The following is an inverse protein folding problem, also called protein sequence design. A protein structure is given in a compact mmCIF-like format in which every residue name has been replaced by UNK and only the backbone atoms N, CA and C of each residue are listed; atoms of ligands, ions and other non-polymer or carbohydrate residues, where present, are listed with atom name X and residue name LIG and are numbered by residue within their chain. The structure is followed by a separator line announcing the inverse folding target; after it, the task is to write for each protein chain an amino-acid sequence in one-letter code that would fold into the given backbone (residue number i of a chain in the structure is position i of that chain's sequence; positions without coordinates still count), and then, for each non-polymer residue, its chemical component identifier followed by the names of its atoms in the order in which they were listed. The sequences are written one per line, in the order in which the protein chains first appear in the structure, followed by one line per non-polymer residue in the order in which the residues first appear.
data_IF_857651687937
#
_entry.id   IF_857651687937
#
_cell.length_a   1.000
_cell.length_b   1.000
_cell.length_c   1.000
_cell.angle_alpha   90.00
_cell.angle_beta   90.00
_cell.angle_gamma   90.00
#
_symmetry.space_group_name_H-M   'P 1'
#
loop_
_entity.id
_entity.type
_entity.pdbx_description
1 polymer ?
#
# COMPACT_ATOMS: atom_id res chain seq x y z
N UNK A 1 -2.60 -11.58 21.33
CA UNK A 1 -2.02 -10.58 22.29
C UNK A 1 -1.40 -10.78 23.61
N UNK A 2 -0.45 -10.25 24.27
CA UNK A 2 -0.70 -10.52 25.84
C UNK A 2 -0.69 -8.85 26.57
N UNK A 3 -1.07 -9.23 27.91
CA UNK A 3 -0.90 -8.09 28.71
C UNK A 3 -0.53 -8.49 29.99
N UNK A 4 1.00 -7.26 30.41
CA UNK A 4 1.60 -7.33 31.70
C UNK A 4 1.33 -5.78 32.51
N UNK A 5 1.80 -6.65 33.94
CA UNK A 5 1.92 -5.35 34.75
C UNK A 5 3.28 -4.41 35.18
N UNK A 6 4.07 -5.60 34.15
CA UNK A 6 5.55 -5.16 33.76
C UNK A 6 6.14 -5.23 32.21
N UNK A 7 6.20 -4.88 31.35
CA UNK A 7 6.98 -4.52 30.40
C UNK A 7 8.46 -4.78 30.18
N UNK A 8 9.32 -4.61 31.51
CA UNK A 8 10.53 -4.62 31.42
C UNK A 8 10.54 -6.03 31.58
N UNK A 9 9.89 -7.25 32.30
CA UNK A 9 9.99 -8.10 32.97
C UNK A 9 8.58 -8.85 33.01
N UNK A 10 8.20 -9.18 31.46
CA UNK A 10 6.67 -9.27 31.45
C UNK A 10 6.16 -10.44 32.24
N UNK A 11 7.01 -11.71 33.06
CA UNK A 11 6.21 -12.47 33.86
C UNK A 11 6.14 -11.89 35.05
N UNK A 12 6.63 -11.04 35.23
CA UNK A 12 6.85 -10.51 36.57
C UNK A 12 5.41 -9.43 36.98
N UNK A 13 4.65 -10.20 37.95
CA UNK A 13 3.51 -9.81 38.53
C UNK A 13 2.41 -10.11 37.69
N UNK A 14 1.20 -9.36 37.31
CA UNK A 14 0.21 -9.95 36.43
C UNK A 14 0.39 -10.48 34.83
N UNK A 15 0.43 -11.24 34.77
CA UNK A 15 0.37 -11.56 32.95
C UNK A 15 -0.55 -12.30 32.32
N UNK A 16 -0.89 -12.20 31.48
CA UNK A 16 -2.16 -12.56 30.43
C UNK A 16 -2.02 -12.90 29.30
N UNK A 17 -1.81 -14.04 28.96
CA UNK A 17 -1.83 -14.23 26.84
C UNK A 17 -3.08 -15.29 26.71
N UNK A 18 -3.13 -15.50 25.38
CA UNK A 18 -3.88 -16.21 24.61
C UNK A 18 -5.06 -15.07 24.34
N UNK A 19 -4.52 -13.86 24.08
CA UNK A 19 -5.54 -12.89 24.06
C UNK A 19 -6.13 -12.66 22.74
N UNK A 20 -7.22 -12.68 22.16
CA UNK A 20 -7.70 -13.16 20.26
C UNK A 20 -8.18 -12.03 19.73
N UNK A 21 -8.07 -11.08 20.42
CA UNK A 21 -8.44 -9.20 20.18
C UNK A 21 -7.89 -8.12 20.56
N UNK A 22 -7.72 -7.00 20.14
CA UNK A 22 -6.82 -6.10 20.66
C UNK A 22 -8.28 -5.05 21.73
N UNK A 23 -9.50 -5.32 21.36
CA UNK A 23 -10.83 -4.68 22.39
C UNK A 23 -9.99 -5.58 23.73
N UNK A 24 -10.20 -7.34 23.60
CA UNK A 24 -9.96 -7.51 25.23
C UNK A 24 -8.66 -7.76 25.63
N UNK A 25 -7.68 -7.39 25.16
CA UNK A 25 -6.43 -7.15 25.62
C UNK A 25 -6.42 -5.26 26.25
N UNK A 26 -6.76 -4.44 25.59
CA UNK A 26 -7.19 -3.27 26.29
C UNK A 26 -7.99 -3.40 27.69
N UNK A 27 -9.04 -4.12 27.83
CA UNK A 27 -9.87 -4.29 29.04
C UNK A 27 -8.53 -5.24 30.49
N UNK A 28 -8.15 -5.69 29.71
CA UNK A 28 -7.19 -6.39 30.79
C UNK A 28 -6.23 -5.29 31.15
N UNK A 29 -5.56 -4.94 29.96
CA UNK A 29 -4.69 -3.28 30.21
C UNK A 29 -5.35 -2.77 31.01
N UNK A 30 -6.30 -1.96 30.85
CA UNK A 30 -7.07 -1.05 31.94
C UNK A 30 -7.11 -1.38 33.39
N UNK A 31 -7.96 -2.64 33.28
CA UNK A 31 -7.83 -3.50 34.32
C UNK A 31 -7.20 -3.52 35.74
N UNK A 32 -5.88 -4.05 35.43
CA UNK A 32 -4.67 -3.52 35.89
C UNK A 32 -4.53 -2.24 36.51
N UNK A 33 -4.57 -2.64 38.49
CA UNK A 33 -4.52 -1.27 38.70
C UNK A 33 -3.51 -0.41 38.49
N UNK A 34 -3.21 1.11 38.90
CA UNK A 34 -2.05 1.29 38.25
C UNK A 34 -1.75 1.76 39.39
N UNK A 35 -1.58 1.46 40.85
CA UNK A 35 -1.04 1.70 42.21
C UNK A 35 0.09 0.47 42.44
N UNK A 36 -0.05 -0.82 41.57
CA UNK A 36 0.87 -1.63 41.70
C UNK A 36 2.50 -1.28 41.00
N UNK A 37 3.05 -2.05 41.59
CA UNK A 37 4.98 -2.04 41.06
C UNK A 37 4.37 -1.48 39.38
N UNK A 38 5.14 -0.06 39.68
CA UNK A 38 4.75 0.53 38.40
C UNK A 38 6.32 0.50 37.66
N UNK A 39 6.82 -0.66 37.23
CA UNK A 39 7.60 -0.89 36.50
C UNK A 39 6.81 -1.21 34.27
N UNK A 40 5.64 0.15 34.50
CA UNK A 40 5.13 -0.01 33.09
C UNK A 40 4.36 -0.82 32.59
N UNK A 41 2.78 -1.05 32.83
CA UNK A 41 1.82 -1.63 32.09
C UNK A 41 1.65 -1.95 31.22
N UNK A 42 1.69 -2.76 29.90
CA UNK A 42 1.44 -2.53 29.04
C UNK A 42 0.94 -3.64 28.14
N UNK A 43 0.67 -3.65 26.74
CA UNK A 43 0.38 -4.50 25.93
C UNK A 43 1.12 -4.96 24.68
N UNK A 44 1.44 -6.15 24.60
CA UNK A 44 1.88 -7.01 23.19
C UNK A 44 1.70 -8.22 22.52
N UNK A 45 2.56 -8.28 21.66
CA UNK A 45 2.21 -9.65 20.82
C UNK A 45 2.95 -10.78 20.52
N UNK A 46 2.56 -11.83 20.45
CA UNK A 46 2.85 -12.83 20.39
C UNK A 46 3.14 -13.00 19.18
N UNK A 47 4.37 -13.30 18.38
CA UNK A 47 4.07 -13.41 16.57
C UNK A 47 5.11 -14.89 16.73
N UNK A 48 4.41 -16.11 16.00
CA UNK A 48 4.84 -17.18 15.92
C UNK A 48 5.82 -17.59 14.80
N UNK A 49 6.95 -18.11 14.84
CA UNK A 49 7.84 -18.52 13.56
C UNK A 49 7.74 -19.69 13.72
N UNK A 50 8.67 -20.04 12.76
CA UNK A 50 9.33 -21.01 12.05
C UNK A 50 9.83 -22.68 13.15
N UNK A 51 10.13 -21.55 14.13
CA UNK A 51 11.09 -22.61 14.89
C UNK A 51 10.17 -23.16 16.00
N UNK A 52 9.15 -22.26 16.25
CA UNK A 52 8.09 -22.78 16.97
C UNK A 52 8.44 -21.68 19.03
N UNK A 53 9.06 -20.99 18.53
CA UNK A 53 9.27 -20.17 19.57
C UNK A 53 8.79 -18.22 19.41
N UNK A 54 7.65 -17.78 19.96
CA UNK A 54 6.94 -16.65 19.44
C UNK A 54 8.17 -16.09 19.96
N UNK A 55 8.25 -14.66 18.91
CA UNK A 55 8.79 -13.39 19.29
C UNK A 55 7.58 -12.53 20.08
N UNK A 56 7.84 -12.20 21.37
CA UNK A 56 7.04 -10.91 21.76
C UNK A 56 7.32 -9.16 21.76
N UNK A 57 6.29 -8.92 20.80
CA UNK A 57 6.49 -7.51 20.60
C UNK A 57 6.16 -6.75 21.25
N UNK A 58 6.58 -5.93 22.43
CA UNK A 58 6.13 -4.53 23.03
C UNK A 58 5.21 -3.37 22.22
N UNK A 59 4.04 -3.53 21.90
CA UNK A 59 2.95 -2.60 21.78
C UNK A 59 2.99 -1.68 22.34
N UNK A 60 2.37 -1.07 23.77
CA UNK A 60 2.26 -0.58 24.03
C UNK A 60 3.13 -0.23 25.77
N UNK A 61 3.58 0.73 26.01
CA UNK A 61 4.27 0.82 27.08
C UNK A 61 4.76 2.11 27.93
N UNK A 62 3.70 1.84 29.28
CA UNK A 62 3.39 3.37 30.03
C UNK A 62 2.63 4.12 29.65
N UNK A 63 1.36 3.87 28.65
CA UNK A 63 0.49 4.72 27.85
C UNK A 63 0.86 5.60 26.75
N UNK A 64 1.98 5.23 25.92
CA UNK A 64 2.16 5.11 24.77
C UNK A 64 2.56 4.02 23.86
N UNK A 65 2.09 4.06 22.40
CA UNK A 65 2.39 3.06 21.48
C UNK A 65 3.10 4.34 20.48
N UNK A 66 4.39 3.72 20.38
CA UNK A 66 4.78 4.89 19.67
C UNK A 66 5.63 3.74 18.27
N UNK A 67 4.91 4.38 17.24
CA UNK A 67 4.47 3.52 16.16
C UNK A 67 5.99 4.26 15.44
N UNK A 68 6.53 5.45 15.28
CA UNK A 68 7.92 5.59 14.37
C UNK A 68 9.12 4.53 15.22
N UNK A 69 8.94 4.15 16.81
CA UNK A 69 10.40 3.43 17.40
C UNK A 69 9.83 1.99 16.92
N UNK A 70 8.65 1.04 16.31
CA UNK A 70 8.68 0.05 16.17
C UNK A 70 9.02 0.07 14.71
N UNK A 71 8.97 1.03 13.78
CA UNK A 71 9.10 0.86 12.64
C UNK A 71 10.54 1.06 12.63
N UNK A 72 11.60 1.70 13.27
CA UNK A 72 12.80 2.03 13.53
C UNK A 72 13.57 0.44 13.88
N UNK A 73 12.84 -0.12 14.52
CA UNK A 73 13.41 -1.27 15.09
C UNK A 73 13.21 -2.33 14.07
N UNK A 74 11.87 -2.88 13.55
CA UNK A 74 11.40 -3.52 13.23
C UNK A 74 10.63 -3.22 11.66
N UNK A 75 10.91 -3.95 10.47
CA UNK A 75 10.91 -3.95 9.63
C UNK A 75 9.45 -4.69 9.28
N UNK A 76 8.41 -3.24 8.68
CA UNK A 76 6.71 -3.55 8.47
C UNK A 76 6.46 -4.58 7.64
N UNK A 77 7.77 -4.96 6.09
CA UNK A 77 7.60 -6.45 5.66
C UNK A 77 8.11 -7.57 6.03
N UNK A 78 8.50 -7.00 6.71
CA UNK A 78 8.85 -8.73 8.04
C UNK A 78 7.59 -8.70 8.78
N UNK A 79 7.02 -7.96 9.96
CA UNK A 79 5.95 -7.92 11.02
C UNK A 79 5.06 -7.75 10.54
N UNK A 80 3.97 -7.74 9.59
CA UNK A 80 3.15 -7.28 8.75
C UNK A 80 2.25 -6.81 10.44
N UNK A 81 1.80 -7.99 10.51
CA UNK A 81 1.01 -8.40 12.15
C UNK A 81 0.97 -7.41 13.08
N UNK A 82 2.28 -7.02 13.67
CA UNK A 82 3.00 -6.19 14.35
C UNK A 82 2.19 -4.80 14.35
N UNK A 83 2.44 -4.43 12.61
CA UNK A 83 1.61 -3.07 12.63
C UNK A 83 -0.03 -2.78 12.56
N UNK A 84 -0.35 -4.34 12.20
CA UNK A 84 -2.07 -3.95 12.17
C UNK A 84 -2.50 -4.10 13.50
N UNK A 85 -1.13 -4.80 14.62
CA UNK A 85 -2.21 -4.92 15.63
C UNK A 85 -1.97 -3.61 16.70
N UNK A 86 -0.85 -2.75 15.95
CA UNK A 86 -0.42 -1.72 16.70
C UNK A 86 -2.01 -0.78 16.14
N UNK A 87 -2.34 -0.76 15.16
CA UNK A 87 -3.20 0.27 14.17
C UNK A 87 -4.59 -0.16 15.22
N UNK A 88 -4.67 -1.85 14.99
CA UNK A 88 -6.03 -2.02 16.04
C UNK A 88 -6.33 -1.44 17.35
N UNK A 89 -5.20 -1.66 18.35
CA UNK A 89 -4.91 -0.83 19.50
C UNK A 89 -4.90 0.58 19.45
N UNK A 90 -4.33 1.39 18.36
CA UNK A 90 -5.09 2.95 18.32
C UNK A 90 -6.46 3.10 18.00
N UNK A 91 -7.12 2.70 18.05
CA UNK A 91 -8.62 2.45 17.70
C UNK A 91 -9.38 2.52 18.75
N UNK A 92 -8.87 1.47 20.01
CA UNK A 92 -9.38 1.26 21.51
C UNK A 92 -8.73 1.98 22.75
N UNK A 93 -7.91 2.86 22.12
CA UNK A 93 -6.94 3.56 23.38
C UNK A 93 -7.31 4.99 23.25
N UNK A 94 -8.20 5.45 23.12
CA UNK A 94 -8.13 6.85 23.15
C UNK A 94 -7.36 7.49 24.16
N UNK A 95 -6.75 7.36 25.03
CA UNK A 95 -6.41 8.34 26.39
C UNK A 95 -4.46 7.73 26.20
N UNK A 96 -4.21 6.84 25.51
CA UNK A 96 -2.93 6.13 25.24
C UNK A 96 -2.18 7.78 23.99
N UNK A 97 -0.89 7.94 24.00
CA UNK A 97 -0.33 8.61 23.30
C UNK A 97 0.11 7.82 22.24
N UNK A 98 -0.64 8.05 20.83
CA UNK A 98 -0.01 7.27 19.63
C UNK A 98 1.04 8.63 18.97
N UNK A 99 2.08 7.72 19.00
CA UNK A 99 3.39 8.06 18.28
C UNK A 99 3.38 7.84 17.01
N UNK A 100 2.92 8.67 16.01
CA UNK A 100 3.03 8.31 14.46
C UNK A 100 3.04 9.54 13.71
N UNK A 101 4.47 10.00 13.69
CA UNK A 101 4.63 11.25 13.28
C UNK A 101 5.11 10.81 11.51
N UNK A 102 5.16 9.62 11.07
CA UNK A 102 5.07 8.88 9.79
C UNK A 102 4.23 8.19 9.32
N UNK A 103 2.87 8.62 10.07
CA UNK A 103 1.71 8.22 9.33
C UNK A 103 1.33 6.89 8.79
N UNK A 104 2.59 6.10 9.67
CA UNK A 104 2.14 4.33 9.12
C UNK A 104 0.69 3.54 9.80
N UNK A 105 0.47 4.28 10.80
CA UNK A 105 -1.16 4.17 10.89
C UNK A 105 -2.57 4.41 10.67
N UNK A 106 -2.28 5.42 9.91
CA UNK A 106 -2.96 5.89 9.07
C UNK A 106 -2.98 5.99 7.52
N UNK A 107 -2.09 5.15 7.21
CA UNK A 107 -1.41 4.65 5.80
C UNK A 107 -3.13 3.76 5.40
N UNK A 108 -3.78 4.48 4.65
CA UNK A 108 -5.28 3.41 4.55
C UNK A 108 -4.50 2.72 3.15
N UNK A 109 -5.04 1.82 2.87
CA UNK A 109 -5.05 0.52 1.82
C UNK A 109 -6.16 0.59 0.72
N UNK A 110 -6.10 0.30 -0.34
CA UNK A 110 -7.15 -0.03 -1.27
C UNK A 110 -6.92 -0.72 -2.07
N UNK A 111 -7.63 -1.99 -2.92
CA UNK A 111 -6.59 -2.60 -3.87
C UNK A 111 -7.05 -1.84 -5.07
N UNK A 112 -6.53 -2.16 -5.39
CA UNK A 112 -5.90 -1.07 -7.31
C UNK A 112 -6.66 -1.79 -7.91
N UNK A 113 -7.62 -2.79 -7.83
CA UNK A 113 -9.01 -3.09 -8.83
C UNK A 113 -9.98 -2.22 -8.41
N UNK A 114 -10.20 -1.89 -7.22
CA UNK A 114 -11.59 -0.60 -6.74
C UNK A 114 -11.36 0.93 -7.60
N UNK A 115 -9.85 0.89 -7.69
CA UNK A 115 -9.34 2.24 -7.83
C UNK A 115 -9.62 2.18 -9.12
N UNK A 116 -9.55 1.08 -10.08
CA UNK A 116 -9.41 0.93 -11.73
C UNK A 116 -10.66 1.30 -11.79
N UNK A 117 -11.90 0.39 -11.52
CA UNK A 117 -13.38 0.38 -11.26
C UNK A 117 -13.87 1.73 -11.19
N UNK A 118 -13.29 3.01 -10.67
CA UNK A 118 -13.53 4.10 -10.23
C UNK A 118 -13.38 5.07 -11.23
N UNK A 119 -11.66 4.30 -12.08
CA UNK A 119 -11.30 5.57 -12.80
C UNK A 119 -12.10 4.91 -14.24
N UNK A 120 -12.83 3.48 -14.38
CA UNK A 120 -13.57 3.19 -15.51
C UNK A 120 -14.35 4.52 -15.45
N UNK A 121 -15.22 4.22 -14.07
CA UNK A 121 -16.77 5.27 -14.46
C UNK A 121 -16.84 6.32 -14.58
N UNK A 122 -15.02 7.24 -14.08
CA UNK A 122 -15.03 8.50 -14.62
C UNK A 122 -14.68 8.74 -15.65
N UNK A 123 -14.28 8.05 -16.79
CA UNK A 123 -13.78 8.13 -18.00
C UNK A 123 -14.87 7.78 -18.62
N UNK A 124 -15.85 6.99 -18.58
CA UNK A 124 -17.07 6.53 -19.47
C UNK A 124 -17.94 8.03 -19.16
N UNK A 125 -17.84 8.77 -17.65
CA UNK A 125 -19.12 9.75 -17.44
C UNK A 125 -18.07 11.13 -18.23
N UNK A 126 -17.26 10.90 -18.99
CA UNK A 126 -16.15 12.11 -18.83
C UNK A 126 -16.91 12.06 -20.98
N UNK A 127 -16.93 11.10 -21.24
CA UNK A 127 -16.79 10.55 -22.51
C UNK A 127 -17.47 9.68 -23.29
N UNK A 128 -19.09 9.34 -23.06
CA UNK A 128 -19.77 8.37 -22.90
C UNK A 128 -19.74 7.92 -24.38
N UNK A 129 -19.63 8.97 -25.22
CA UNK A 129 -19.57 8.81 -26.63
C UNK A 129 -18.53 7.76 -27.73
N UNK A 130 -17.55 7.99 -27.12
CA UNK A 130 -16.25 7.78 -27.65
C UNK A 130 -15.56 6.59 -26.65
N UNK A 131 -16.19 6.35 -25.08
CA UNK A 131 -15.14 6.09 -24.50
C UNK A 131 -14.77 4.13 -25.09
N UNK A 132 -16.36 3.81 -25.56
CA UNK A 132 -16.08 2.21 -26.50
C UNK A 132 -14.97 2.25 -27.51
N UNK A 133 -14.95 3.35 -28.51
CA UNK A 133 -13.87 3.35 -29.55
C UNK A 133 -12.24 3.63 -28.82
N UNK A 134 -12.84 4.20 -27.91
CA UNK A 134 -10.97 3.92 -27.80
C UNK A 134 -10.50 2.75 -26.92
N UNK A 135 -11.25 2.28 -26.04
CA UNK A 135 -11.23 1.58 -24.95
C UNK A 135 -12.21 -0.13 -25.20
N UNK A 136 -11.98 -0.46 -26.64
CA UNK A 136 -12.89 -1.83 -27.14
C UNK A 136 -12.86 -2.86 -26.21
N UNK A 137 -12.04 -3.38 -25.27
CA UNK A 137 -11.68 -4.45 -24.31
C UNK A 137 -11.57 -4.00 -22.86
N UNK A 138 -12.49 -3.32 -22.66
CA UNK A 138 -12.63 -2.77 -21.05
C UNK A 138 -11.67 -3.48 -20.11
N UNK A 139 -11.57 -4.62 -19.69
CA UNK A 139 -10.90 -5.78 -19.12
C UNK A 139 -9.04 -5.69 -19.15
N UNK A 140 -8.58 -5.26 -20.73
CA UNK A 140 -7.47 -5.10 -20.99
C UNK A 140 -7.03 -3.42 -20.77
N UNK A 141 -8.11 -2.82 -20.60
CA UNK A 141 -7.99 -1.01 -19.86
C UNK A 141 -7.72 -1.09 -18.38
N UNK A 142 -9.02 -2.17 -17.55
CA UNK A 142 -8.89 -2.17 -16.38
C UNK A 142 -7.49 -2.70 -16.15
N UNK A 143 -6.90 -3.47 -16.39
CA UNK A 143 -5.70 -4.46 -16.20
C UNK A 143 -4.72 -2.98 -16.34
N UNK A 144 -4.51 -2.32 -17.90
CA UNK A 144 -3.86 -1.41 -18.03
C UNK A 144 -3.78 0.12 -16.52
N UNK A 145 -4.86 -0.06 -16.63
CA UNK A 145 -5.39 0.69 -15.00
C UNK A 145 -4.53 0.41 -14.12
N UNK A 146 -4.53 -0.54 -13.30
CA UNK A 146 -3.98 -1.21 -12.65
C UNK A 146 -2.32 -1.20 -12.17
N UNK A 147 -1.86 -1.86 -13.69
CA UNK A 147 -0.39 -1.54 -13.89
C UNK A 147 0.24 0.04 -13.17
N UNK A 148 -0.31 0.76 -14.44
CA UNK A 148 0.12 1.98 -14.24
C UNK A 148 -0.21 2.82 -13.05
N UNK A 149 -1.27 2.21 -12.01
CA UNK A 149 -1.56 3.43 -10.67
C UNK A 149 -0.55 2.29 -9.69
N UNK A 150 -0.03 1.24 -9.73
CA UNK A 150 0.99 0.71 -9.38
C UNK A 150 2.46 0.99 -9.71
N UNK A 151 2.81 1.56 -10.66
CA UNK A 151 4.13 2.45 -10.55
C UNK A 151 4.06 3.95 -10.12
N UNK A 152 5.09 4.57 -10.10
CA UNK A 152 5.55 5.94 -9.86
C UNK A 152 5.12 6.57 -10.19
N UNK A 153 5.75 6.82 -11.34
CA UNK A 153 5.77 7.32 -12.94
C UNK A 153 4.09 7.22 -13.20
N UNK A 154 3.22 6.33 -13.40
CA UNK A 154 2.36 5.93 -13.14
C UNK A 154 1.01 6.85 -12.53
N UNK A 155 1.36 6.61 -11.10
CA UNK A 155 0.65 7.90 -10.59
C UNK A 155 0.78 8.70 -11.01
N UNK A 156 2.14 9.58 -11.19
CA UNK A 156 1.94 10.96 -11.18
C UNK A 156 1.17 11.17 -11.92
N UNK A 157 1.38 10.68 -13.36
CA UNK A 157 0.52 11.17 -14.65
C UNK A 157 -1.22 11.41 -13.87
N UNK A 158 -1.55 9.85 -13.53
CA UNK A 158 -3.24 10.19 -13.18
C UNK A 158 -3.47 11.36 -12.19
N UNK A 159 -2.23 11.30 -11.46
CA UNK A 159 -2.67 12.75 -10.92
C UNK A 159 -2.66 13.99 -11.35
N UNK A 160 -1.85 14.12 -12.32
CA UNK A 160 -1.80 15.28 -13.13
C UNK A 160 -2.86 15.09 -13.63
N UNK A 161 -3.62 13.90 -14.61
CA UNK A 161 -4.93 14.27 -15.09
C UNK A 161 -6.22 14.43 -14.41
N UNK A 162 -6.20 13.87 -13.16
CA UNK A 162 -7.47 14.40 -12.62
C UNK A 162 -7.19 15.58 -12.23
N UNK A 163 -6.15 16.21 -12.07
CA UNK A 163 -6.03 17.55 -11.78
C UNK A 163 -6.56 18.72 -12.74
N UNK A 164 -6.33 17.93 -14.35
CA UNK A 164 -6.49 18.58 -14.95
C UNK A 164 -7.89 19.94 -15.75
N UNK A 165 -8.03 20.60 -16.22
CA UNK A 165 -8.56 21.36 -16.28
C UNK A 165 -10.20 21.21 -17.10
N UNK A 166 -9.73 19.76 -17.46
CA UNK A 166 -11.17 18.61 -18.39
C UNK A 166 -12.23 19.28 -17.57
N UNK A 167 -12.07 19.21 -15.69
CA UNK A 167 -12.73 18.53 -15.04
C UNK A 167 -13.72 20.09 -14.48
N UNK A 168 -12.73 21.53 -14.69
CA UNK A 168 -13.61 22.55 -14.48
C UNK A 168 -14.89 22.98 -14.98
N UNK A 169 -15.51 22.31 -15.78
CA UNK A 169 -16.35 22.53 -16.89
C UNK A 169 -17.29 21.91 -16.10
N UNK A 170 -17.21 20.59 -15.37
CA UNK A 170 -18.12 19.18 -15.48
C UNK A 170 -17.94 19.05 -13.77
N UNK A 171 -18.71 19.68 -12.72
CA UNK A 171 -18.69 20.30 -11.21
C UNK A 171 -18.71 18.45 -11.02
N UNK A 172 -19.91 18.14 -11.12
CA UNK A 172 -20.06 16.33 -10.63
C UNK A 172 -18.80 15.64 -10.94
N UNK A 173 -18.16 15.77 -12.17
CA UNK A 173 -16.51 15.23 -12.40
C UNK A 173 -15.78 15.32 -11.68
N UNK A 174 -15.51 16.63 -11.68
CA UNK A 174 -14.41 16.99 -10.98
C UNK A 174 -14.39 16.71 -9.16
N UNK A 175 -15.49 16.65 -8.52
CA UNK A 175 -15.39 15.87 -6.98
C UNK A 175 -14.94 14.59 -7.40
N UNK A 176 -15.65 13.71 -8.39
CA UNK A 176 -15.36 12.65 -8.77
C UNK A 176 -13.48 12.39 -9.23
N UNK A 177 -12.99 13.22 -9.67
CA UNK A 177 -11.37 13.37 -9.90
C UNK A 177 -10.47 13.30 -8.92
N UNK A 178 -10.93 14.58 -8.22
CA UNK A 178 -10.18 14.99 -7.10
C UNK A 178 -10.19 14.16 -5.78
N UNK A 179 -11.23 13.22 -5.59
CA UNK A 179 -11.78 12.10 -4.81
C UNK A 179 -10.13 11.67 -5.18
N UNK A 180 -10.38 10.76 -6.58
CA UNK A 180 -9.58 9.76 -7.24
C UNK A 180 -8.06 10.23 -7.03
N UNK A 181 -7.40 12.01 -7.18
CA UNK A 181 -6.43 12.15 -6.80
C UNK A 181 -5.98 11.88 -5.27
N UNK A 182 -7.15 12.12 -4.18
CA UNK A 182 -6.51 12.28 -2.91
C UNK A 182 -6.34 10.79 -2.72
N UNK A 183 -7.17 9.90 -3.20
CA UNK A 183 -6.82 8.42 -2.87
C UNK A 183 -5.53 8.25 -3.50
N UNK A 184 -5.11 8.48 -4.96
CA UNK A 184 -4.06 8.26 -5.24
C UNK A 184 -2.53 8.73 -4.66
N UNK A 185 -2.87 9.94 -3.82
CA UNK A 185 -1.68 10.62 -3.01
C UNK A 185 -1.89 10.18 -1.81
N UNK A 186 -2.64 9.57 -0.95
CA UNK A 186 -2.83 9.74 0.00
C UNK A 186 -3.52 7.89 0.86
N UNK A 187 -3.26 6.94 -0.16
CA UNK A 187 -3.52 5.58 0.19
C UNK A 187 -2.61 4.44 -0.56
N UNK A 188 -2.53 3.78 0.13
CA UNK A 188 -1.44 2.74 -0.55
C UNK A 188 -2.35 1.62 -1.57
N UNK A 189 -2.19 1.63 -2.81
CA UNK A 189 -2.71 0.75 -3.61
C UNK A 189 -2.44 -1.10 -3.78
N UNK A 190 -2.97 -1.78 -2.85
CA UNK A 190 -2.31 -3.67 -3.06
C UNK A 190 -2.47 -4.26 -4.08
N UNK A 191 -1.71 -4.38 -4.68
CA UNK A 191 -1.65 -5.49 -6.16
C UNK A 191 -2.86 -6.01 -5.94
N UNK A 192 -3.84 -6.48 -6.86
CA UNK A 192 -4.41 -7.73 -6.95
C UNK A 192 -3.81 -9.22 -6.51
N UNK A 193 -4.07 -10.62 -6.08
CA UNK A 193 -3.58 -11.50 -5.56
C UNK A 193 -3.25 -12.29 -6.95
N UNK A 194 -4.11 -11.89 -8.19
CA UNK A 194 -3.56 -12.83 -9.08
C UNK A 194 -2.88 -11.93 -10.48
N UNK A 195 -2.03 -10.62 -10.32
CA UNK A 195 -1.54 -9.64 -10.96
C UNK A 195 -0.13 -10.64 -11.59
N UNK A 196 -0.33 -10.96 -12.66
CA UNK A 196 0.22 -11.20 -13.92
C UNK A 196 1.25 -9.91 -13.41
N UNK A 197 3.28 -10.36 -14.05
CA UNK A 197 4.35 -9.63 -14.06
C UNK A 197 3.68 -8.59 -15.75
N UNK A 198 4.43 -7.82 -15.40
CA UNK A 198 3.75 -6.51 -15.91
C UNK A 198 5.12 -5.39 -16.41
N UNK A 199 5.20 -4.87 -17.85
CA UNK A 199 6.52 -3.78 -17.81
C UNK A 199 5.88 -2.41 -17.96
N UNK A 200 6.12 -1.47 -17.23
CA UNK A 200 5.96 -0.13 -17.78
C UNK A 200 7.07 0.61 -18.58
N UNK A 201 6.78 0.99 -19.82
CA UNK A 201 7.74 1.61 -20.70
C UNK A 201 7.89 3.34 -20.04
N UNK A 202 8.98 3.58 -18.71
CA UNK A 202 9.17 5.29 -18.78
C UNK A 202 10.04 5.99 -19.68
N UNK A 203 10.44 5.53 -20.52
CA UNK A 203 11.31 6.47 -21.43
C UNK A 203 11.21 5.31 -22.59
N UNK A 204 11.54 5.75 -24.25
CA UNK A 204 11.89 4.87 -24.89
C UNK A 204 12.19 5.77 -26.40
N UNK A 205 13.15 5.89 -26.82
CA UNK A 205 13.77 6.67 -27.87
C UNK A 205 12.94 6.17 -29.42
N UNK A 206 12.27 5.27 -29.18
CA UNK A 206 12.02 4.55 -30.58
C UNK A 206 10.68 4.14 -31.09
N UNK A 207 9.94 4.63 -32.45
CA UNK A 207 8.27 4.77 -32.33
C UNK A 207 7.73 3.89 -32.49
N UNK A 208 8.09 2.21 -32.60
CA UNK A 208 7.31 1.44 -32.08
C UNK A 208 6.78 0.94 -30.58
N UNK A 209 8.00 1.53 -29.40
CA UNK A 209 7.36 1.42 -28.25
C UNK A 209 6.40 2.22 -27.44
N UNK A 210 5.48 2.01 -27.59
CA UNK A 210 4.74 2.85 -26.78
C UNK A 210 4.55 3.88 -25.24
N UNK A 211 5.20 4.86 -25.12
CA UNK A 211 5.50 5.41 -23.83
C UNK A 211 4.83 5.82 -22.81
N UNK A 212 4.91 5.62 -21.89
CA UNK A 212 3.93 5.80 -20.70
C UNK A 212 3.11 4.67 -20.59
N UNK A 213 3.10 3.72 -21.45
CA UNK A 213 2.28 2.68 -21.32
C UNK A 213 2.55 1.25 -20.27
N UNK A 214 1.93 0.58 -19.50
CA UNK A 214 1.77 -0.65 -18.92
C UNK A 214 1.59 -1.62 -20.04
N UNK A 215 2.49 -2.88 -20.27
CA UNK A 215 2.05 -4.07 -20.78
C UNK A 215 2.57 -5.02 -20.19
N UNK A 216 1.76 -7.03 -20.54
CA UNK A 216 1.91 -7.64 -20.02
C UNK A 216 3.57 -7.94 -20.03
N UNK A 217 3.96 -8.85 -19.60
CA UNK A 217 5.63 -9.29 -19.84
C UNK A 217 5.93 -9.98 -21.20
N UNK A 218 5.10 -10.74 -21.49
CA UNK A 218 5.30 -11.84 -22.62
C UNK A 218 5.13 -10.99 -23.74
N UNK A 219 4.15 -10.11 -23.57
CA UNK A 219 4.17 -9.12 -24.93
C UNK A 219 5.53 -7.92 -24.92
N UNK A 220 5.60 -7.67 -23.78
CA UNK A 220 7.27 -6.47 -23.75
C UNK A 220 8.46 -7.15 -24.23
N UNK A 221 8.29 -8.78 -23.71
CA UNK A 221 9.33 -9.88 -24.11
C UNK A 221 9.56 -10.04 -25.87
N UNK A 222 8.46 -10.47 -26.67
CA UNK A 222 8.32 -10.16 -28.34
C UNK A 222 8.38 -9.10 -28.66
N UNK A 223 7.93 -7.67 -27.72
CA UNK A 223 8.49 -6.64 -29.02
C UNK A 223 9.95 -6.33 -29.04
N UNK A 224 10.53 -6.26 -27.41
CA UNK A 224 11.74 -6.27 -26.98
C UNK A 224 13.06 -6.97 -28.12
N UNK A 225 11.86 -8.37 -28.40
CA UNK A 225 13.34 -9.36 -28.32
C UNK A 225 13.25 -8.97 -30.31
N UNK A 226 11.87 -8.44 -31.18
CA UNK A 226 12.08 -8.07 -32.58
C UNK A 226 12.61 -7.06 -32.72
N UNK A 227 12.55 -5.99 -31.42
CA UNK A 227 13.12 -4.90 -31.89
C UNK A 227 14.91 -4.97 -31.82
N UNK A 228 15.20 -6.14 -30.65
CA UNK A 228 16.66 -6.20 -30.94
C UNK A 228 16.97 -7.07 -31.99
N UNK A 229 16.54 -7.84 -32.97
CA UNK A 229 16.51 -8.46 -34.00
C UNK A 229 16.74 -7.37 -35.07
N UNK A 230 15.85 -6.78 -35.20
CA UNK A 230 16.11 -5.73 -36.44
C UNK A 230 16.80 -4.74 -35.83
N UNK A 231 17.60 -4.33 -34.68
CA UNK A 231 18.65 -3.16 -34.65
C UNK A 231 20.27 -4.48 -35.19
N UNK A 232 19.67 -5.21 -35.09
CA UNK A 232 20.98 -6.28 -35.12
C UNK A 232 21.14 -6.75 -36.72
N UNK A 233 20.22 -6.87 -37.23
CA UNK A 233 20.34 -6.78 -38.96
C UNK A 233 20.23 -5.37 -39.53
N UNK A 234 19.85 -4.38 -39.21
CA UNK A 234 19.87 -3.18 -39.81
C UNK A 234 20.85 -2.59 -39.57
N UNK A 235 21.86 -3.02 -38.64
CA UNK A 235 23.25 -2.26 -38.13
C UNK A 235 22.77 -1.30 -37.26
N UNK A 236 21.80 -0.82 -36.80
CA UNK A 236 21.30 0.67 -36.61
C UNK A 236 21.78 0.28 -34.82
N UNK A 237 23.07 1.15 -34.58
CA UNK A 237 22.96 1.04 -33.29
C UNK A 237 22.70 2.01 -31.84
N UNK A 238 21.82 2.72 -32.54
CA UNK A 238 21.02 3.33 -31.63
C UNK A 238 20.48 2.72 -30.31
N UNK A 239 20.95 2.36 -29.34
CA UNK A 239 20.84 0.95 -28.12
C UNK A 239 19.55 1.50 -27.44
N UNK A 240 18.99 0.93 -27.03
CA UNK A 240 17.76 0.46 -25.90
C UNK A 240 18.34 0.60 -24.41
N UNK A 241 18.30 1.04 -23.97
CA UNK A 241 18.73 1.10 -22.12
C UNK A 241 17.42 -0.07 -21.63
N UNK A 242 18.01 -1.23 -21.41
CA UNK A 242 17.31 -1.97 -20.98
C UNK A 242 17.09 -2.27 -19.38
N UNK A 243 17.65 -1.21 -18.51
CA UNK A 243 18.07 -1.20 -17.34
C UNK A 243 17.64 -0.09 -16.56
N UNK A 244 16.28 0.26 -16.09
CA UNK A 244 15.90 0.87 -14.47
C UNK A 244 14.89 -0.40 -14.53
N UNK A 245 15.08 -0.99 -13.55
CA UNK A 245 13.53 -1.73 -12.55
C UNK A 245 13.74 -1.31 -11.57
N UNK A 246 13.22 -0.16 -11.41
CA UNK A 246 12.12 0.05 -10.01
C UNK A 246 11.47 -0.51 -8.96
#
# INVERSE_FOLDING_TARGET
YYVAECMEFNRYGEYREDIHSAEEAVKIYQSIPSERLNAGKGIGLHVEEEDGIPLEFSLVYNGELDVDLLRDIYDPNQYPEVFIAARELSAYLPETKVIDTKGLLTEKTLEATVFADEMIKLEKNLDPDFYHTFYPKEAEHKEAIIWKALCQDGKEEYSRWLGSKIFEQKPELKEQADKLKTTLEQVKLIPPVDLKPFVYVRISEHPDIPLEEAMPLNKAVELFGKLDRQAVEEKDMAGYYKTHFE
#
